data_IF_573550108145
#
_entry.id   IF_573550108145
#
_cell.length_a   1.000
_cell.length_b   1.000
_cell.length_c   1.000
_cell.angle_alpha   90.00
_cell.angle_beta   90.00
_cell.angle_gamma   90.00
#
_symmetry.space_group_name_H-M   'P 1'
#
loop_
_entity.id
_entity.type
_entity.pdbx_description
1 polymer ?
#
# COMPACT_ATOMS: atom_id res chain seq x y z
N UNK A 1 13.77 18.25 12.00
CA UNK A 1 13.81 16.73 11.50
C UNK A 1 13.46 15.81 12.53
N UNK A 2 13.47 14.21 12.39
CA UNK A 2 12.75 13.65 13.49
C UNK A 2 13.57 12.35 12.74
N UNK A 3 14.15 11.44 13.91
CA UNK A 3 14.39 10.15 13.77
C UNK A 3 13.05 9.03 13.51
N UNK A 4 13.07 8.37 12.41
CA UNK A 4 12.31 7.02 12.49
C UNK A 4 12.69 5.98 13.27
N UNK A 5 11.75 5.68 14.47
CA UNK A 5 11.93 4.66 15.64
C UNK A 5 11.11 3.50 15.07
N UNK A 6 10.15 3.56 14.11
CA UNK A 6 9.08 2.16 13.64
C UNK A 6 9.78 1.30 13.37
N UNK A 7 9.72 -0.23 13.82
CA UNK A 7 10.58 -1.49 14.10
C UNK A 7 10.76 -1.70 12.07
N UNK A 8 9.68 -1.62 11.97
CA UNK A 8 9.69 -1.90 10.24
C UNK A 8 10.20 -0.66 9.22
N UNK A 9 10.32 0.45 9.64
CA UNK A 9 10.41 1.85 8.69
C UNK A 9 8.75 2.48 8.37
N UNK A 10 8.86 3.21 7.42
CA UNK A 10 8.43 4.21 7.14
C UNK A 10 6.73 3.05 5.91
N UNK A 11 6.40 1.76 6.62
CA UNK A 11 5.57 1.13 5.55
C UNK A 11 3.99 1.40 5.43
N UNK A 12 3.27 1.16 5.16
CA UNK A 12 1.62 1.56 4.41
C UNK A 12 1.01 1.86 5.52
N UNK A 13 1.10 1.81 7.05
CA UNK A 13 0.51 2.09 8.28
C UNK A 13 0.90 3.17 8.72
N UNK A 14 2.24 3.12 9.21
CA UNK A 14 2.77 4.65 9.75
C UNK A 14 3.15 5.78 8.48
N UNK A 15 3.02 5.30 7.27
CA UNK A 15 2.95 6.12 5.69
C UNK A 15 1.48 6.56 5.86
N UNK A 16 0.26 6.05 6.38
CA UNK A 16 -0.97 6.63 6.06
C UNK A 16 -0.99 7.40 7.59
N UNK A 17 -0.41 7.14 8.10
CA UNK A 17 -0.67 8.21 9.80
C UNK A 17 -0.25 8.93 9.45
N UNK A 18 1.06 9.60 8.74
CA UNK A 18 2.16 10.21 8.51
C UNK A 18 1.52 11.81 7.28
N UNK A 19 0.64 10.31 6.51
CA UNK A 19 0.29 11.43 5.45
C UNK A 19 -1.15 12.42 5.92
N UNK A 20 -2.16 11.37 6.78
CA UNK A 20 -3.10 11.92 7.42
C UNK A 20 -3.13 13.47 8.62
N UNK A 21 -1.59 12.68 9.31
CA UNK A 21 -1.30 14.68 9.82
C UNK A 21 -0.86 15.73 9.17
N UNK A 22 -0.16 14.92 7.74
CA UNK A 22 0.30 15.93 6.89
C UNK A 22 -1.28 16.49 5.92
N UNK A 23 -2.26 16.21 6.14
CA UNK A 23 -3.17 16.85 5.35
C UNK A 23 -3.97 17.51 6.17
N UNK A 24 -3.71 17.65 7.24
CA UNK A 24 -4.56 18.49 8.42
C UNK A 24 -3.49 19.42 8.05
N UNK A 25 -2.66 19.87 7.48
CA UNK A 25 -1.73 20.89 7.38
C UNK A 25 -2.17 21.83 5.85
N UNK A 26 -2.22 23.36 6.39
CA UNK A 26 -3.18 23.85 5.78
C UNK A 26 -1.44 24.29 4.43
N UNK A 27 -1.12 24.29 3.19
CA UNK A 27 -0.09 24.32 2.46
C UNK A 27 0.44 23.16 2.45
N UNK A 28 1.61 23.48 1.26
CA UNK A 28 2.40 22.07 0.90
C UNK A 28 3.61 21.78 1.89
N UNK A 29 3.46 20.43 2.25
CA UNK A 29 4.48 19.68 3.53
C UNK A 29 4.88 19.14 2.31
N UNK A 30 6.24 18.73 2.29
CA UNK A 30 7.18 17.49 1.87
C UNK A 30 8.25 17.13 2.99
N UNK A 31 8.49 15.97 2.66
CA UNK A 31 9.90 15.67 3.42
C UNK A 31 10.97 14.54 2.50
N UNK A 32 11.97 14.39 3.38
CA UNK A 32 13.09 13.75 2.74
C UNK A 32 13.72 12.93 4.06
N UNK A 33 14.18 11.53 3.46
CA UNK A 33 14.78 10.67 4.20
C UNK A 33 16.21 10.82 4.04
N UNK A 34 17.05 10.82 5.01
CA UNK A 34 18.38 11.15 5.03
C UNK A 34 19.03 11.97 3.99
N UNK A 35 18.62 13.05 4.38
CA UNK A 35 18.89 14.02 2.87
C UNK A 35 19.00 13.64 1.13
N UNK A 36 18.02 12.92 0.99
CA UNK A 36 17.55 12.58 -0.26
C UNK A 36 16.56 13.22 -1.17
N UNK A 37 16.18 13.05 -2.09
CA UNK A 37 15.22 14.26 -2.60
C UNK A 37 13.84 14.43 -1.89
N UNK A 38 13.22 15.42 -1.79
CA UNK A 38 11.97 15.70 -1.46
C UNK A 38 10.76 15.01 -2.09
N UNK A 39 9.88 14.85 -1.40
CA UNK A 39 8.69 14.28 -1.76
C UNK A 39 7.55 14.93 -1.50
N UNK A 40 6.25 14.81 -1.47
CA UNK A 40 4.84 15.26 -0.90
C UNK A 40 4.60 14.75 0.33
N UNK A 41 4.42 15.19 1.79
CA UNK A 41 4.40 14.26 2.80
C UNK A 41 3.12 13.69 2.76
N UNK A 42 2.05 14.88 2.05
CA UNK A 42 0.40 14.43 1.96
C UNK A 42 0.14 13.10 0.95
N UNK A 43 0.78 12.50 0.04
CA UNK A 43 0.93 11.78 -0.61
C UNK A 43 1.67 10.09 -0.20
N UNK A 44 0.63 8.97 0.04
CA UNK A 44 0.99 7.88 0.49
C UNK A 44 1.76 7.02 -0.47
N UNK A 45 1.87 7.56 -1.39
CA UNK A 45 2.26 6.60 -2.54
C UNK A 45 3.62 7.00 -2.25
N UNK A 46 3.80 8.43 -2.56
CA UNK A 46 5.15 9.19 -2.26
C UNK A 46 6.10 9.11 -1.19
N UNK A 47 5.25 8.64 -0.14
CA UNK A 47 5.94 8.39 1.30
C UNK A 47 6.53 6.92 1.36
N UNK A 48 5.75 6.32 0.37
CA UNK A 48 6.67 5.08 0.32
C UNK A 48 7.50 4.91 -0.55
N UNK A 49 7.93 5.72 -1.45
CA UNK A 49 8.81 5.49 -2.27
C UNK A 49 9.84 6.09 -2.08
N UNK A 50 9.78 6.94 -0.63
CA UNK A 50 11.02 7.17 0.06
C UNK A 50 11.62 5.95 0.45
N UNK A 51 10.88 4.46 0.57
CA UNK A 51 12.02 3.41 1.36
C UNK A 51 12.52 3.59 2.88
N UNK A 52 11.92 4.72 3.71
CA UNK A 52 12.43 5.60 5.17
C UNK A 52 12.20 4.59 6.16
N UNK A 53 13.82 3.51 6.21
CA UNK A 53 13.74 2.24 7.45
C UNK A 53 14.11 3.04 8.75
N UNK A 54 13.93 2.05 9.84
CA UNK A 54 14.18 2.59 10.97
C UNK A 54 15.71 2.98 11.24
N UNK A 55 15.22 4.01 12.32
CA UNK A 55 17.20 4.97 12.16
C UNK A 55 17.28 6.24 11.27
N UNK A 56 16.30 6.25 9.98
CA UNK A 56 16.78 7.40 8.78
C UNK A 56 15.96 8.28 9.86
N UNK A 57 16.91 9.40 9.29
CA UNK A 57 16.05 11.02 9.52
C UNK A 57 15.34 11.23 8.48
N UNK A 58 14.02 11.78 8.92
CA UNK A 58 13.31 12.78 8.16
C UNK A 58 12.98 13.86 8.45
N UNK A 59 14.03 14.55 7.51
CA UNK A 59 13.66 16.33 7.56
C UNK A 59 12.32 16.65 6.65
N UNK A 60 11.88 17.28 7.43
CA UNK A 60 10.52 18.20 6.62
C UNK A 60 10.59 20.01 6.21
N UNK A 61 9.91 19.82 5.20
CA UNK A 61 9.77 21.48 5.11
C UNK A 61 7.82 21.71 4.94
N UNK A 62 8.14 22.96 4.72
CA UNK A 62 6.64 23.57 4.86
C UNK A 62 6.78 24.58 4.33
N UNK A 63 5.49 25.42 3.45
CA UNK A 63 5.28 26.61 2.81
C UNK A 63 5.92 27.35 4.11
N UNK A 64 6.18 28.66 4.09
CA UNK A 64 6.26 29.68 5.11
C UNK A 64 4.38 30.24 5.63
N UNK A 65 4.27 30.09 6.98
CA UNK A 65 2.64 30.28 7.38
C UNK A 65 2.66 30.45 8.18
N UNK A 66 1.60 31.54 9.23
CA UNK A 66 1.48 31.34 10.52
C UNK A 66 1.33 30.10 11.41
N UNK A 67 1.01 29.17 10.49
CA UNK A 67 0.82 27.93 11.34
C UNK A 67 2.05 26.75 11.01
N UNK A 68 2.99 26.92 10.34
CA UNK A 68 3.52 26.21 9.90
C UNK A 68 4.43 26.08 11.03
N UNK A 69 5.32 26.60 11.86
CA UNK A 69 6.26 26.12 12.72
C UNK A 69 4.93 25.34 13.38
N UNK A 70 3.82 25.49 13.87
CA UNK A 70 3.02 24.71 15.08
C UNK A 70 2.74 23.56 14.06
N UNK A 71 2.28 23.43 12.70
CA UNK A 71 1.95 22.09 12.19
C UNK A 71 3.33 21.31 12.09
N UNK A 72 4.34 21.92 11.18
CA UNK A 72 5.61 20.66 11.61
C UNK A 72 6.00 20.29 12.71
N UNK A 73 5.40 20.88 14.13
CA UNK A 73 6.06 20.27 15.75
C UNK A 73 4.71 19.65 15.89
N UNK A 74 4.02 19.44 15.25
CA UNK A 74 2.61 18.56 15.06
C UNK A 74 2.93 17.44 14.99
N UNK A 75 3.42 17.48 13.27
CA UNK A 75 3.87 16.46 12.36
C UNK A 75 5.33 15.31 13.01
N UNK A 76 6.41 16.37 13.07
CA UNK A 76 7.78 15.86 13.87
C UNK A 76 7.48 15.16 15.45
N UNK A 77 5.83 15.24 15.97
CA UNK A 77 5.77 14.77 17.28
C UNK A 77 5.11 13.31 16.77
N UNK A 78 4.43 13.64 15.80
CA UNK A 78 3.56 12.58 15.71
C UNK A 78 4.63 10.94 14.55
N UNK A 79 5.51 11.47 14.50
CA UNK A 79 6.71 10.78 14.33
C UNK A 79 6.85 10.12 14.97
N UNK A 80 7.73 10.83 16.20
CA UNK A 80 7.99 10.67 17.54
C UNK A 80 7.40 9.73 18.24
N UNK A 81 5.87 9.95 18.62
CA UNK A 81 5.19 8.70 18.89
C UNK A 81 4.87 7.55 18.32
N UNK A 82 5.51 7.18 17.36
CA UNK A 82 5.34 5.72 16.14
C UNK A 82 3.99 6.01 15.26
N UNK A 83 3.88 6.92 15.15
CA UNK A 83 2.41 7.25 14.01
C UNK A 83 1.98 5.74 14.52
N UNK A 84 1.44 5.49 15.24
CA UNK A 84 0.02 4.77 15.84
C UNK A 84 0.16 3.09 15.90
N UNK A 85 2.07 3.02 16.12
CA UNK A 85 2.93 1.54 16.36
C UNK A 85 3.51 2.18 17.81
N UNK A 86 3.72 0.83 18.22
CA UNK A 86 4.53 0.95 19.26
C UNK A 86 6.08 0.89 19.57
N UNK A 87 6.88 2.02 19.65
CA UNK A 87 7.63 2.65 19.71
C UNK A 87 9.01 2.22 20.54
N UNK A 88 9.52 0.88 20.24
CA UNK A 88 10.89 0.60 21.16
C UNK A 88 11.47 1.50 21.47
N UNK A 89 12.23 1.70 22.39
CA UNK A 89 13.59 3.49 22.83
C UNK A 89 14.90 3.09 21.87
N UNK A 90 15.13 3.68 20.60
CA UNK A 90 16.11 3.60 20.13
C UNK A 90 17.02 3.68 21.02
N UNK A 91 17.63 2.85 21.39
CA UNK A 91 19.14 3.36 21.98
C UNK A 91 19.91 2.74 20.72
N UNK A 92 20.69 3.59 20.37
CA UNK A 92 21.56 3.71 19.34
C UNK A 92 22.64 2.75 18.99
N UNK A 93 21.70 1.49 18.84
CA UNK A 93 22.75 -0.03 17.80
C UNK A 93 23.39 0.13 16.78
N UNK A 94 24.43 0.14 16.96
CA UNK A 94 24.86 -0.90 15.38
C UNK A 94 24.32 -1.34 14.38
N UNK A 95 23.98 -1.34 12.97
CA UNK A 95 23.43 -2.18 11.87
C UNK A 95 24.05 -3.60 12.50
N UNK A 96 23.19 -4.22 12.73
CA UNK A 96 23.63 -5.70 12.58
C UNK A 96 22.94 -6.07 11.22
N UNK A 97 23.53 -6.61 10.14
CA UNK A 97 23.32 -7.01 8.99
C UNK A 97 22.62 -8.06 8.63
N UNK A 98 21.10 -7.58 8.64
CA UNK A 98 20.01 -9.03 8.49
C UNK A 98 21.02 -9.69 7.51
N UNK A 99 21.14 -10.87 7.89
CA UNK A 99 21.27 -12.25 6.73
C UNK A 99 20.28 -12.83 5.92
N UNK A 100 20.36 -12.85 5.09
CA UNK A 100 19.59 -13.13 3.84
C UNK A 100 18.95 -13.78 3.67
N UNK A 101 17.36 -13.72 4.05
CA UNK A 101 16.58 -15.13 3.69
C UNK A 101 16.10 -15.19 2.07
N UNK A 102 16.59 -16.39 1.75
CA UNK A 102 16.39 -16.59 0.73
C UNK A 102 14.95 -16.22 -0.21
N UNK A 103 15.19 -15.63 -1.44
CA UNK A 103 13.78 -15.39 -2.19
C UNK A 103 13.30 -16.47 -2.67
N UNK A 104 12.05 -16.65 -1.90
CA UNK A 104 11.55 -18.03 -2.24
C UNK A 104 10.46 -17.33 -3.71
N UNK A 105 11.08 -17.78 -4.97
CA UNK A 105 10.21 -17.51 -6.05
C UNK A 105 9.40 -18.60 -6.13
N UNK A 106 7.97 -18.04 -5.57
CA UNK A 106 6.70 -18.86 -5.48
C UNK A 106 6.09 -19.89 -7.36
N UNK A 107 7.09 -20.85 -7.88
CA UNK A 107 6.98 -21.81 -9.01
C UNK A 107 5.10 -21.44 -8.76
N UNK A 108 4.72 -21.91 -9.78
CA UNK A 108 3.37 -22.26 -9.81
C UNK A 108 2.86 -23.84 -9.50
N UNK A 109 2.71 -24.10 -8.49
CA UNK A 109 2.34 -25.50 -8.15
C UNK A 109 1.41 -26.28 -8.66
N UNK A 110 2.01 -27.07 -9.93
CA UNK A 110 0.86 -28.43 -10.26
C UNK A 110 0.96 -29.31 -9.39
N UNK A 111 -0.28 -29.30 -8.38
CA UNK A 111 -0.88 -30.47 -7.78
C UNK A 111 -0.60 -32.13 -8.85
N UNK A 112 0.21 -33.00 -8.53
CA UNK A 112 -0.14 -33.76 -8.91
C UNK A 112 -0.70 -35.02 -8.17
N UNK A 113 -1.16 -35.74 -7.63
CA UNK A 113 -1.76 -36.99 -7.06
C UNK A 113 -0.56 -37.65 -6.40
N UNK A 114 -0.67 -38.26 -5.23
CA UNK A 114 0.21 -38.33 -4.04
C UNK A 114 1.63 -37.38 -3.97
N UNK A 115 1.50 -35.92 -4.18
CA UNK A 115 2.87 -35.02 -4.23
C UNK A 115 2.79 -34.26 -2.59
N UNK A 116 3.65 -34.89 -1.99
CA UNK A 116 4.33 -34.11 -0.78
C UNK A 116 4.81 -32.66 -0.74
N UNK A 117 4.17 -31.77 -0.51
CA UNK A 117 4.66 -30.32 -0.91
C UNK A 117 5.16 -30.32 0.74
N UNK A 118 6.30 -29.28 0.61
CA UNK A 118 7.06 -28.68 1.63
C UNK A 118 6.80 -27.31 1.86
N UNK A 119 6.49 -26.66 3.02
CA UNK A 119 5.99 -25.27 3.40
C UNK A 119 6.35 -25.19 4.58
N UNK A 120 6.02 -24.15 4.96
CA UNK A 120 6.17 -23.44 6.01
C UNK A 120 5.15 -22.94 6.80
N UNK A 121 5.15 -23.60 8.35
CA UNK A 121 4.42 -23.74 9.13
C UNK A 121 3.63 -22.71 9.70
N UNK A 122 2.76 -22.24 9.07
CA UNK A 122 1.90 -20.57 9.77
C UNK A 122 1.60 -20.66 10.74
N UNK A 123 0.57 -21.87 11.29
CA UNK A 123 0.21 -21.78 12.18
C UNK A 123 -0.09 -23.74 12.64
N UNK A 124 0.15 -23.93 14.47
CA UNK A 124 -0.31 -25.17 14.32
C UNK A 124 -1.09 -25.99 14.17
N UNK A 125 -1.01 -27.25 13.66
CA UNK A 125 -2.63 -28.27 13.43
C UNK A 125 -2.71 -29.15 12.41
N UNK A 126 -3.74 -29.27 11.97
CA UNK A 126 -3.46 -30.53 10.77
C UNK A 126 -5.45 -29.85 10.28
N UNK A 127 -5.07 -29.53 9.17
CA UNK A 127 -6.51 -29.46 8.23
C UNK A 127 -6.64 -30.61 7.24
N UNK A 128 -7.75 -31.08 6.89
CA UNK A 128 -8.39 -31.65 6.08
C UNK A 128 -9.85 -31.28 5.22
N UNK A 129 -9.51 -31.09 3.93
CA UNK A 129 -10.41 -30.60 3.04
C UNK A 129 -10.15 -30.48 1.62
N UNK A 130 -11.15 -30.33 0.71
CA UNK A 130 -10.74 -30.19 -0.36
C UNK A 130 -10.14 -28.98 -0.69
N UNK A 131 -8.88 -29.21 -2.16
CA UNK A 131 -8.12 -28.35 -2.28
C UNK A 131 -8.57 -27.30 -3.18
N UNK A 132 -8.81 -25.88 -2.82
CA UNK A 132 -9.02 -24.60 -3.56
C UNK A 132 -7.76 -24.09 -4.06
N UNK A 133 -7.89 -24.05 -5.47
CA UNK A 133 -7.08 -22.89 -6.09
C UNK A 133 -7.62 -21.73 -6.73
N UNK A 134 -6.73 -20.74 -5.79
CA UNK A 134 -6.85 -19.31 -5.74
C UNK A 134 -6.15 -19.14 -7.11
N UNK A 135 -6.94 -18.73 -8.23
CA UNK A 135 -6.49 -18.36 -9.69
C UNK A 135 -6.85 -16.91 -9.51
N UNK A 136 -5.82 -16.13 -9.71
CA UNK A 136 -5.90 -14.57 -10.10
C UNK A 136 -6.61 -14.45 -11.30
N UNK A 137 -7.89 -13.48 -10.99
CA UNK A 137 -8.66 -13.26 -12.09
C UNK A 137 -7.85 -12.79 -13.24
N UNK A 138 -7.84 -13.31 -14.43
CA UNK A 138 -7.74 -12.72 -15.74
C UNK A 138 -8.03 -11.17 -16.24
N UNK A 139 -7.62 -10.01 -16.31
CA UNK A 139 -8.72 -9.03 -16.59
C UNK A 139 -8.28 -8.49 -17.75
N UNK A 140 -9.67 -8.38 -18.68
CA UNK A 140 -9.78 -8.19 -20.23
C UNK A 140 -10.62 -6.85 -20.05
N UNK A 141 -9.88 -6.07 -20.78
CA UNK A 141 -10.12 -4.58 -20.97
C UNK A 141 -9.66 -3.94 -22.08
N UNK A 142 -10.05 -3.09 -22.85
CA UNK A 142 -9.55 -2.19 -23.58
C UNK A 142 -8.84 -1.22 -23.37
N UNK A 143 -7.80 -0.77 -24.10
CA UNK A 143 -6.06 0.07 -23.80
C UNK A 143 -6.88 0.95 -23.90
N UNK A 144 -7.28 1.57 -25.09
CA UNK A 144 -7.50 3.05 -25.48
C UNK A 144 -9.21 3.03 -25.51
N UNK A 145 -9.64 4.50 -24.98
CA UNK A 145 -10.90 4.90 -25.01
C UNK A 145 -10.64 6.00 -25.49
N UNK A 146 -12.57 6.43 -25.80
CA UNK A 146 -12.46 7.85 -26.72
C UNK A 146 -13.29 8.78 -26.28
N UNK A 147 -13.77 8.48 -24.85
CA UNK A 147 -14.74 9.37 -24.08
C UNK A 147 -14.02 9.31 -22.72
N UNK A 148 -12.99 10.49 -22.86
CA UNK A 148 -12.26 10.41 -21.30
C UNK A 148 -12.96 10.79 -20.00
N UNK A 149 -14.68 11.56 -20.48
CA UNK A 149 -15.35 12.15 -19.20
C UNK A 149 -15.83 10.85 -18.71
N UNK A 150 -16.52 9.94 -19.60
CA UNK A 150 -17.39 8.57 -19.44
C UNK A 150 -16.39 7.53 -18.41
N UNK A 151 -15.17 7.84 -18.73
CA UNK A 151 -13.63 6.73 -18.54
C UNK A 151 -13.20 7.88 -17.12
N UNK A 152 -13.54 8.51 -16.43
CA UNK A 152 -13.72 9.56 -15.12
C UNK A 152 -14.59 8.69 -14.58
N UNK A 153 -15.85 8.65 -15.20
CA UNK A 153 -17.15 8.51 -13.70
C UNK A 153 -17.18 7.41 -13.42
N UNK A 154 -16.39 6.15 -14.57
CA UNK A 154 -16.35 4.89 -14.35
C UNK A 154 -15.03 4.30 -12.98
N UNK A 155 -13.98 4.76 -13.03
CA UNK A 155 -13.12 5.35 -12.39
C UNK A 155 -13.41 5.32 -10.78
N UNK A 156 -14.14 6.80 -11.06
CA UNK A 156 -14.91 7.15 -9.22
C UNK A 156 -16.00 6.39 -9.14
N UNK A 157 -16.23 5.80 -9.74
CA UNK A 157 -17.54 4.38 -9.15
C UNK A 157 -16.93 2.99 -8.79
N UNK A 158 -15.92 2.75 -9.89
CA UNK A 158 -15.49 1.60 -9.05
C UNK A 158 -14.67 1.57 -8.07
N UNK A 159 -13.68 2.93 -7.69
CA UNK A 159 -13.07 3.41 -6.32
C UNK A 159 -13.90 4.17 -4.99
N UNK A 160 -15.43 4.32 -5.86
CA UNK A 160 -16.62 4.37 -4.41
C UNK A 160 -17.08 2.98 -4.15
N UNK A 161 -16.92 2.05 -4.84
CA UNK A 161 -17.63 1.01 -4.77
C UNK A 161 -16.36 0.18 -3.54
N UNK A 162 -15.11 0.23 -3.86
CA UNK A 162 -14.33 -0.57 -3.26
C UNK A 162 -14.13 -0.09 -1.90
N UNK A 163 -14.07 1.44 -2.18
CA UNK A 163 -13.91 1.70 -0.56
C UNK A 163 -14.87 1.50 0.16
N UNK A 164 -16.47 1.60 -0.15
CA UNK A 164 -17.71 1.37 0.71
C UNK A 164 -17.17 -0.02 1.22
N UNK A 165 -16.99 -0.95 0.52
CA UNK A 165 -16.21 -2.55 0.89
C UNK A 165 -15.25 -2.58 1.80
N UNK A 166 -14.36 -2.27 1.59
CA UNK A 166 -13.04 -1.40 2.79
C UNK A 166 -13.79 -1.31 4.18
N UNK A 167 -14.31 0.08 3.85
CA UNK A 167 -14.72 0.30 4.97
C UNK A 167 -15.59 -0.15 5.91
N UNK A 168 -16.97 -1.36 4.95
CA UNK A 168 -17.57 -2.52 5.93
C UNK A 168 -16.48 -3.37 6.54
N UNK A 169 -15.55 -3.83 5.53
CA UNK A 169 -14.42 -4.50 6.70
C UNK A 169 -13.72 -3.83 7.87
N UNK A 170 -13.49 -2.61 7.57
CA UNK A 170 -13.11 -2.08 8.72
C UNK A 170 -13.78 -1.94 10.13
N UNK A 171 -15.12 -1.60 9.87
CA UNK A 171 -16.45 -1.86 10.71
C UNK A 171 -16.30 -3.21 11.54
N UNK A 172 -16.19 -4.53 10.28
CA UNK A 172 -16.60 -5.68 10.79
C UNK A 172 -15.18 -5.99 11.32
N UNK A 173 -13.84 -5.49 11.29
CA UNK A 173 -12.45 -6.30 12.02
C UNK A 173 -12.86 -6.17 13.78
N UNK A 174 -12.28 -7.23 13.85
CA UNK A 174 -12.18 -7.51 15.35
C UNK A 174 -10.76 -6.93 16.01
N UNK A 175 -9.63 -7.13 15.11
CA UNK A 175 -8.52 -6.63 15.41
C UNK A 175 -8.05 -5.47 15.09
N UNK A 176 -7.27 -4.95 15.66
CA UNK A 176 -6.92 -3.60 15.74
C UNK A 176 -5.71 -3.23 14.46
N UNK A 177 -4.91 -4.81 14.23
CA UNK A 177 -4.52 -4.26 13.17
C UNK A 177 -4.73 -4.62 12.07
N UNK A 178 -5.75 -5.87 11.85
CA UNK A 178 -6.36 -5.81 10.55
C UNK A 178 -7.54 -4.27 10.31
N UNK A 179 -8.05 -3.69 11.01
CA UNK A 179 -8.41 -2.11 10.85
C UNK A 179 -7.35 -1.84 9.91
N UNK A 180 -6.44 -1.41 10.51
CA UNK A 180 -5.09 -0.40 10.43
C UNK A 180 -4.62 -1.00 9.09
N UNK A 181 -4.86 -2.23 8.48
CA UNK A 181 -4.37 -2.51 6.98
C UNK A 181 -5.42 -2.22 6.47
N UNK A 182 -6.52 -2.65 6.10
CA UNK A 182 -7.64 -1.82 5.51
C UNK A 182 -8.10 -0.02 5.37
N UNK A 183 -7.59 0.30 6.51
CA UNK A 183 -7.55 1.51 6.83
C UNK A 183 -6.58 2.59 5.51
N UNK A 184 -5.40 1.65 5.55
CA UNK A 184 -4.19 2.17 4.66
C UNK A 184 -4.53 1.53 3.28
N UNK A 185 -5.35 0.50 2.74
CA UNK A 185 -5.67 0.16 1.67
C UNK A 185 -6.82 1.41 0.77
N UNK A 186 -7.97 2.01 2.13
CA UNK A 186 -8.23 3.02 1.66
C UNK A 186 -7.84 4.33 1.27
N UNK A 187 -7.18 4.96 2.17
CA UNK A 187 -5.96 5.90 2.20
C UNK A 187 -5.06 5.84 0.46
N UNK A 188 -4.75 4.74 0.09
CA UNK A 188 -4.47 4.53 -0.86
C UNK A 188 -5.55 5.08 -2.13
N UNK A 189 -7.00 4.64 -2.10
CA UNK A 189 -7.43 4.64 -3.03
C UNK A 189 -7.74 6.58 -3.28
N UNK A 190 -7.55 7.22 -1.82
CA UNK A 190 -7.50 8.70 -1.86
C UNK A 190 -6.08 9.61 -2.03
N UNK A 191 -4.95 8.75 -2.95
CA UNK A 191 -4.14 9.47 -3.02
C UNK A 191 -3.63 10.39 -3.97
N UNK A 192 -3.82 11.57 -3.66
CA UNK A 192 -3.89 12.35 -4.92
C UNK A 192 -2.91 12.28 -5.75
N UNK A 193 -1.40 11.92 -6.13
CA UNK A 193 -0.42 11.71 -6.67
C UNK A 193 -1.08 10.40 -7.73
N UNK A 194 -1.58 9.73 -7.01
CA UNK A 194 -1.99 8.39 -7.62
C UNK A 194 -3.35 8.46 -8.76
N UNK A 195 -4.12 9.48 -8.19
CA UNK A 195 -5.25 9.85 -8.88
C UNK A 195 -5.04 10.77 -10.21
N UNK A 196 -3.89 11.70 -9.75
CA UNK A 196 -3.42 12.90 -10.81
C UNK A 196 -2.68 11.92 -12.19
N UNK A 197 -1.97 10.73 -12.06
CA UNK A 197 -1.38 10.08 -12.77
C UNK A 197 -2.24 9.25 -13.71
N UNK A 198 -3.15 8.56 -12.67
CA UNK A 198 -4.20 7.50 -13.60
C UNK A 198 -4.97 8.90 -14.60
N UNK A 199 -5.48 10.18 -13.79
CA UNK A 199 -6.21 10.87 -14.61
C UNK A 199 -5.55 11.73 -15.64
N UNK A 200 -3.95 12.04 -15.58
CA UNK A 200 -3.45 12.08 -17.20
C UNK A 200 -3.33 11.23 -17.55
N UNK A 201 -3.33 9.63 -17.83
CA UNK A 201 -2.87 8.59 -18.35
C UNK A 201 -5.02 8.82 -19.40
N UNK A 202 -5.73 8.63 -18.33
CA UNK A 202 -7.29 8.95 -19.26
C UNK A 202 -6.96 10.15 -20.15
N UNK A 203 -6.64 11.46 -20.14
CA UNK A 203 -6.34 12.15 -20.70
C UNK A 203 -5.49 12.32 -21.95
N UNK A 204 -4.47 11.27 -22.33
CA UNK A 204 -4.13 10.39 -23.03
C UNK A 204 -4.79 9.37 -23.77
N UNK A 205 -6.23 9.86 -23.66
CA UNK A 205 -7.26 8.63 -24.02
C UNK A 205 -6.56 6.75 -24.07
N UNK A 206 -5.95 6.56 -22.83
CA UNK A 206 -5.97 5.27 -22.47
C UNK A 206 -7.57 5.24 -21.49
N UNK A 207 -8.24 3.71 -21.35
CA UNK A 207 -8.89 3.65 -20.59
C UNK A 207 -9.05 3.91 -18.99
N UNK A 208 -9.77 3.86 -18.24
CA UNK A 208 -9.94 3.86 -16.59
C UNK A 208 -9.47 2.55 -16.33
N UNK A 209 -9.56 1.69 -16.91
CA UNK A 209 -8.88 -0.03 -16.65
C UNK A 209 -7.34 -0.03 -16.82
N UNK A 210 -6.81 0.23 -18.03
CA UNK A 210 -5.24 0.54 -18.78
C UNK A 210 -4.84 1.69 -17.85
N UNK A 211 -5.26 3.09 -17.70
CA UNK A 211 -4.57 4.06 -16.76
C UNK A 211 -4.01 3.33 -15.25
N UNK A 212 -5.08 2.78 -14.81
CA UNK A 212 -5.12 2.12 -13.22
C UNK A 212 -3.85 1.23 -13.35
N UNK A 213 -4.16 0.35 -14.24
CA UNK A 213 -3.00 -0.65 -14.07
C UNK A 213 -2.25 -0.78 -14.39
N UNK A 214 -1.93 0.28 -15.11
CA UNK A 214 -0.17 0.56 -16.04
C UNK A 214 0.25 1.44 -14.38
N UNK A 215 -0.09 2.39 -13.96
CA UNK A 215 0.26 3.19 -12.48
C UNK A 215 0.19 2.45 -11.42
N UNK A 216 -0.51 1.28 -10.82
CA UNK A 216 -0.80 0.21 -9.78
C UNK A 216 0.48 -0.49 -9.92
N UNK A 217 0.98 -1.02 -11.26
CA UNK A 217 1.74 -1.59 -11.20
C UNK A 217 3.53 -1.28 -11.42
N UNK A 218 3.65 0.26 -11.82
CA UNK A 218 4.28 1.38 -11.90
C UNK A 218 5.14 1.12 -10.53
N UNK A 219 4.19 1.86 -9.86
CA UNK A 219 4.29 1.74 -8.02
C UNK A 219 4.72 0.24 -7.36
N UNK A 220 4.36 -0.28 -7.59
CA UNK A 220 4.78 -2.09 -7.11
C UNK A 220 5.73 -2.48 -7.36
N UNK A 221 6.31 -2.57 -8.96
CA UNK A 221 7.84 -2.15 -9.30
C UNK A 221 8.77 -0.99 -8.44
N UNK A 222 8.09 0.05 -8.32
CA UNK A 222 9.21 0.62 -7.53
C UNK A 222 9.33 0.15 -6.05
N UNK A 223 8.67 -0.05 -5.27
CA UNK A 223 8.43 -0.41 -4.25
C UNK A 223 9.26 -1.54 -4.27
N UNK A 224 9.19 -2.96 -5.30
CA UNK A 224 9.93 -3.60 -5.35
C UNK A 224 11.43 -3.42 -5.92
N UNK A 225 12.15 -2.78 -6.21
CA UNK A 225 13.22 -1.58 -6.38
C UNK A 225 13.99 -1.25 -5.19
N UNK A 226 13.34 -0.98 -4.35
CA UNK A 226 13.85 -0.45 -2.71
C UNK A 226 14.78 -1.62 -2.23
N UNK A 227 16.10 -1.03 -1.96
CA UNK A 227 16.71 -1.83 -0.97
C UNK A 227 16.48 -2.29 0.12
N UNK A 228 15.40 -2.59 0.21
CA UNK A 228 14.65 -3.24 1.76
C UNK A 228 13.43 -4.18 2.00
N UNK A 229 13.85 -5.29 1.74
CA UNK A 229 13.23 -6.27 1.60
C UNK A 229 11.88 -5.96 2.40
N UNK A 230 11.77 -5.78 3.73
CA UNK A 230 10.43 -5.68 4.40
C UNK A 230 9.48 -4.81 3.45
N UNK A 231 10.12 -3.41 2.75
CA UNK A 231 9.13 -2.77 1.65
C UNK A 231 9.20 -3.45 0.67
N UNK A 232 9.63 -3.57 -0.12
CA UNK A 232 9.79 -4.91 -1.46
C UNK A 232 8.61 -5.61 -1.20
N UNK A 233 8.47 -6.81 -0.13
CA UNK A 233 6.99 -7.55 0.75
C UNK A 233 5.63 -6.71 0.40
N UNK A 234 5.61 -5.59 0.56
CA UNK A 234 4.50 -4.74 0.70
C UNK A 234 4.05 -4.31 -1.38
N UNK A 235 4.81 -4.48 -1.97
CA UNK A 235 4.49 -4.40 -3.19
C UNK A 235 3.17 -5.01 -3.89
N UNK A 236 2.86 -6.37 -3.36
CA UNK A 236 1.96 -7.32 -3.41
C UNK A 236 0.87 -6.70 -2.36
N UNK A 237 0.60 -5.91 -1.61
CA UNK A 237 -0.03 -5.24 -1.01
C UNK A 237 -1.03 -4.04 -1.90
N UNK A 238 -0.15 -3.63 -2.37
CA UNK A 238 -0.49 -2.49 -3.74
C UNK A 238 -1.04 -2.93 -4.67
N UNK A 239 -0.81 -4.67 -5.29
CA UNK A 239 -1.64 -4.30 -6.41
C UNK A 239 -2.93 -5.23 -5.95
N UNK A 240 -2.81 -6.01 -4.54
CA UNK A 240 -4.37 -6.38 -3.84
C UNK A 240 -5.18 -5.37 -4.16
N UNK A 241 -4.77 -4.19 -3.34
CA UNK A 241 -6.01 -2.71 -3.37
C UNK A 241 -5.86 -2.31 -5.17
N UNK A 242 -5.08 -2.60 -6.04
CA UNK A 242 -4.89 -2.47 -7.34
C UNK A 242 -6.08 -3.10 -8.22
N UNK A 243 -6.04 -4.68 -8.00
CA UNK A 243 -6.91 -5.57 -8.45
C UNK A 243 -8.01 -5.54 -8.34
N UNK A 244 -8.60 -5.11 -6.85
CA UNK A 244 -10.05 -4.94 -6.63
C UNK A 244 -10.58 -3.75 -7.20
N UNK A 245 -9.78 -2.68 -7.37
CA UNK A 245 -10.51 -1.32 -8.36
C UNK A 245 -10.43 -2.02 -9.69
N UNK A 246 -9.19 -2.27 -10.61
CA UNK A 246 -9.34 -3.02 -11.92
C UNK A 246 -10.69 -4.35 -11.79
N UNK A 247 -11.33 -5.11 -10.79
CA UNK A 247 -12.19 -5.81 -10.99
C UNK A 247 -13.28 -5.27 -10.79
N UNK A 248 -13.78 -3.95 -10.66
CA UNK A 248 -14.30 -3.19 -10.12
C UNK A 248 -14.59 -2.55 -11.33
N UNK A 249 -13.54 -2.12 -12.17
CA UNK A 249 -13.72 -1.76 -13.10
C UNK A 249 -13.99 -2.36 -15.25
N UNK A 250 -13.48 -3.35 -15.06
CA UNK A 250 -14.11 -4.90 -15.66
C UNK A 250 -14.94 -5.34 -15.13
N UNK A 251 -15.61 -5.65 -14.66
CA UNK A 251 -17.68 -6.21 -14.13
C UNK A 251 -16.69 -7.42 -13.38
N UNK A 252 -15.99 -7.72 -13.22
CA UNK A 252 -15.71 -9.28 -12.48
C UNK A 252 -15.72 -9.26 -10.99
N UNK A 253 -16.52 -9.81 -10.97
CA UNK A 253 -16.91 -10.61 -9.28
C UNK A 253 -15.39 -11.06 -8.96
N UNK A 254 -14.93 -11.07 -7.94
CA UNK A 254 -13.79 -11.82 -7.27
C UNK A 254 -14.27 -12.55 -6.80
N UNK A 255 -13.88 -14.19 -6.99
CA UNK A 255 -14.52 -15.50 -6.84
C UNK A 255 -15.07 -15.22 -5.35
N UNK A 256 -16.25 -16.05 -5.69
CA UNK A 256 -16.70 -16.05 -4.30
C UNK A 256 -15.82 -17.47 -3.02
N UNK A 257 -15.34 -17.44 -2.38
CA UNK A 257 -15.48 -18.14 -1.40
C UNK A 257 -15.93 -19.51 -1.55
N UNK A 258 -16.06 -20.45 -1.42
CA UNK A 258 -16.69 -21.77 -1.58
C UNK A 258 -17.64 -22.13 -0.37
N UNK A 259 -18.85 -22.29 -0.15
CA UNK A 259 -19.46 -22.87 0.26
C UNK A 259 -19.40 -23.77 1.45
N UNK A 260 -18.50 -24.40 1.00
CA UNK A 260 -17.81 -25.52 1.84
C UNK A 260 -16.12 -25.39 2.21
N UNK A 261 -16.02 -25.99 4.10
CA UNK A 261 -14.44 -25.57 4.05
C UNK A 261 -13.41 -25.77 3.15
N UNK A 262 -12.92 -25.79 2.82
CA UNK A 262 -11.35 -25.97 2.05
C UNK A 262 -10.30 -25.54 2.52
N UNK A 263 -8.79 -25.96 1.87
CA UNK A 263 -7.43 -25.75 2.75
C UNK A 263 -7.10 -25.20 0.64
#
# INVERSE_FOLDING_TARGET
>A
SVVLANAHGLHARPATALANVCKEFDGEVRVSADGGGYVSAKSLTKLLSLGAGRGQTLTFIAEPGTAAEAGLAQIIQAVRSGLGEEVEAVEASKAETAQSSDAFVVAPVVLQDDVRNQGVAASAGLAAGMAHMMTEPGFHYEVNASDAAAERIKLQEAIGSVKAELAQWVAEAKSKDIRLIFTAHAALLDDPELLQQVDEGIGRQFSAAAAWHKHVEALAKEQESLNNPLLAERAADLRDVGNKVLAALCGVKTAAEPDEPYI
#
